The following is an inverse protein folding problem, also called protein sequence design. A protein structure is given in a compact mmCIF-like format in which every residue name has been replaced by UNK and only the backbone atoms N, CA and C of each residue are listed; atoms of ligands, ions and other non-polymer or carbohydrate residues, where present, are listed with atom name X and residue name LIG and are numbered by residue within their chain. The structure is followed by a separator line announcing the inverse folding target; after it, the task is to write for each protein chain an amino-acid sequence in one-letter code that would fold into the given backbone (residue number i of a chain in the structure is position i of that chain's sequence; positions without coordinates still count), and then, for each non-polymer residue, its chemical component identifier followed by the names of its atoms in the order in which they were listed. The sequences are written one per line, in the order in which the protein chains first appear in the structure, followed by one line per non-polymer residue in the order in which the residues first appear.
data_IF_540005428427
#
_entry.id   IF_540005428427
#
_cell.length_a   1.000
_cell.length_b   1.000
_cell.length_c   1.000
_cell.angle_alpha   90.00
_cell.angle_beta   90.00
_cell.angle_gamma   90.00
#
_symmetry.space_group_name_H-M   'P 1'
#
loop_
_entity.id
_entity.type
_entity.pdbx_description
1 polymer ?
#
# COMPACT_ATOMS: atom_id res chain seq x y z
N UNK A 1 -28.01 -19.11 -0.85
CA UNK A 1 -27.59 -18.46 -2.17
C UNK A 1 -28.70 -18.03 -3.00
N UNK A 2 -28.77 -16.84 -3.54
CA UNK A 2 -29.61 -15.84 -4.24
C UNK A 2 -29.96 -16.04 -5.50
N UNK A 3 -29.36 -17.36 -5.89
CA UNK A 3 -29.83 -18.30 -7.08
C UNK A 3 -31.31 -18.63 -7.42
N UNK A 4 -31.95 -19.15 -6.41
CA UNK A 4 -33.46 -19.69 -6.16
C UNK A 4 -34.32 -18.00 -6.26
N UNK A 5 -34.08 -16.71 -6.39
CA UNK A 5 -34.68 -15.71 -6.10
C UNK A 5 -34.78 -15.21 -7.52
N UNK A 6 -35.88 -15.96 -8.12
CA UNK A 6 -36.23 -15.50 -9.69
C UNK A 6 -36.60 -14.52 -9.91
N UNK A 7 -37.25 -13.36 -8.95
CA UNK A 7 -37.75 -11.96 -9.01
C UNK A 7 -37.76 -11.20 -7.92
N UNK A 8 -37.87 -10.01 -8.05
CA UNK A 8 -37.61 -8.63 -7.33
C UNK A 8 -39.09 -8.99 -5.75
N UNK A 9 -39.99 -9.67 -6.25
CA UNK A 9 -41.18 -10.34 -5.51
C UNK A 9 -40.96 -11.40 -4.83
N UNK A 10 -39.70 -12.18 -5.10
CA UNK A 10 -39.26 -13.41 -4.37
C UNK A 10 -38.31 -12.39 -2.64
N UNK A 11 -37.49 -11.80 -3.53
CA UNK A 11 -36.95 -10.94 -2.63
C UNK A 11 -37.71 -10.13 -1.69
N UNK A 12 -38.68 -9.45 -1.85
CA UNK A 12 -39.20 -8.89 -0.84
C UNK A 12 -39.92 -9.05 0.06
N UNK A 13 -40.33 -10.82 -0.17
CA UNK A 13 -41.03 -11.97 0.32
C UNK A 13 -40.13 -12.14 1.55
N UNK A 14 -39.07 -11.99 1.48
CA UNK A 14 -38.09 -12.66 2.64
C UNK A 14 -38.27 -11.61 3.66
N UNK A 15 -38.25 -10.60 3.61
CA UNK A 15 -38.25 -9.33 4.54
C UNK A 15 -36.87 -9.23 5.75
N UNK A 16 -36.29 -9.23 4.62
CA UNK A 16 -34.61 -9.10 5.39
C UNK A 16 -34.34 -8.26 6.55
N UNK A 17 -34.76 -7.35 6.06
CA UNK A 17 -34.90 -6.13 7.31
C UNK A 17 -35.67 -6.49 8.56
N UNK A 18 -36.46 -7.65 9.00
CA UNK A 18 -37.58 -7.56 9.97
C UNK A 18 -36.25 -8.76 10.62
N UNK A 19 -35.26 -9.54 10.08
CA UNK A 19 -34.26 -10.49 10.67
C UNK A 19 -33.52 -10.15 11.59
N UNK A 20 -33.58 -9.42 12.88
CA UNK A 20 -32.39 -8.33 13.61
C UNK A 20 -31.73 -9.53 14.59
N UNK A 21 -31.16 -10.65 13.99
CA UNK A 21 -30.24 -11.58 14.48
C UNK A 21 -29.15 -11.67 13.61
N UNK A 22 -29.61 -10.87 12.55
CA UNK A 22 -28.08 -11.42 11.25
C UNK A 22 -27.00 -10.63 11.31
N UNK A 23 -25.93 -10.64 11.26
CA UNK A 23 -24.88 -10.42 11.84
C UNK A 23 -24.11 -10.94 10.95
N UNK A 24 -23.70 -11.71 9.77
CA UNK A 24 -23.29 -11.87 9.01
C UNK A 24 -23.84 -11.92 7.56
N UNK A 25 -23.76 -11.39 6.63
CA UNK A 25 -24.83 -10.95 5.43
C UNK A 25 -24.37 -11.54 4.23
N UNK A 26 -24.27 -12.42 3.67
CA UNK A 26 -23.97 -12.96 2.45
C UNK A 26 -24.75 -12.75 0.97
N UNK A 27 -24.35 -12.16 0.04
CA UNK A 27 -25.72 -12.23 -1.12
C UNK A 27 -24.50 -13.13 -2.32
N UNK A 28 -24.85 -14.01 -2.36
CA UNK A 28 -23.73 -14.43 -3.51
C UNK A 28 -25.23 -15.14 -4.78
N UNK A 29 -24.61 -14.50 -5.73
CA UNK A 29 -25.05 -14.97 -7.21
C UNK A 29 -23.78 -15.92 -8.06
N UNK A 30 -24.66 -16.52 -8.85
CA UNK A 30 -23.81 -17.62 -9.68
C UNK A 30 -23.42 -16.95 -10.99
N UNK A 31 -22.36 -17.20 -11.61
CA UNK A 31 -21.54 -16.31 -12.23
C UNK A 31 -22.17 -16.90 -14.00
N UNK A 32 -22.58 -18.06 -13.87
CA UNK A 32 -23.29 -18.42 -15.56
C UNK A 32 -24.30 -18.80 -15.46
N UNK A 33 -25.02 -17.80 -14.63
CA UNK A 33 -26.76 -17.60 -14.42
C UNK A 33 -27.06 -16.83 -15.42
N UNK A 34 -27.97 -17.44 -16.84
CA UNK A 34 -28.62 -16.13 -17.58
C UNK A 34 -29.87 -15.62 -16.98
N UNK A 35 -29.46 -13.99 -16.09
CA UNK A 35 -30.12 -13.64 -16.43
C UNK A 35 -29.66 -11.81 -16.77
N UNK A 36 -30.69 -10.82 -16.78
CA UNK A 36 -30.41 -9.82 -17.25
C UNK A 36 -29.84 -8.84 -16.53
N UNK A 37 -28.96 -7.91 -16.55
CA UNK A 37 -28.37 -6.48 -15.77
C UNK A 37 -29.71 -6.02 -15.03
N UNK A 38 -31.05 -6.24 -15.47
CA UNK A 38 -31.64 -5.10 -15.05
C UNK A 38 -32.51 -5.95 -13.44
N UNK A 39 -32.58 -7.30 -13.72
CA UNK A 39 -33.01 -8.11 -12.74
C UNK A 39 -32.23 -7.55 -11.71
N UNK A 40 -30.59 -8.54 -11.68
CA UNK A 40 -30.42 -8.70 -10.58
C UNK A 40 -30.54 -6.94 -9.40
N UNK A 41 -30.62 -5.93 -10.12
CA UNK A 41 -30.57 -4.44 -9.64
C UNK A 41 -31.49 -4.51 -8.80
N UNK A 42 -32.71 -4.67 -8.95
CA UNK A 42 -34.44 -5.04 -8.83
C UNK A 42 -34.19 -6.09 -7.30
N UNK A 43 -33.52 -7.10 -7.81
CA UNK A 43 -33.70 -8.27 -6.71
C UNK A 43 -32.52 -7.23 -5.31
N UNK A 44 -31.28 -7.15 -6.00
CA UNK A 44 -30.71 -6.46 -4.41
C UNK A 44 -31.49 -5.30 -4.14
N UNK A 45 -32.13 -4.46 -4.41
CA UNK A 45 -32.73 -3.44 -3.77
C UNK A 45 -33.91 -3.35 -3.05
N UNK A 46 -34.78 -4.86 -3.06
CA UNK A 46 -35.93 -5.37 -2.30
C UNK A 46 -34.87 -5.96 -1.10
N UNK A 47 -33.99 -6.56 -1.16
CA UNK A 47 -33.04 -7.66 -0.34
C UNK A 47 -32.23 -6.20 0.65
N UNK A 48 -33.19 -5.47 1.08
CA UNK A 48 -32.71 -4.30 2.19
C UNK A 48 -32.50 -5.27 3.56
N UNK A 49 -30.86 -4.97 4.18
CA UNK A 49 -30.60 -5.44 5.09
C UNK A 49 -30.79 -4.89 6.81
N UNK A 50 -31.00 -5.75 7.68
CA UNK A 50 -31.27 -5.16 8.96
C UNK A 50 -29.63 -4.65 9.34
N UNK A 51 -29.96 -3.12 9.70
CA UNK A 51 -29.03 -2.92 11.00
C UNK A 51 -28.29 -3.24 11.66
N UNK A 52 -28.21 -4.70 12.50
CA UNK A 52 -27.46 -5.73 12.88
C UNK A 52 -26.12 -5.94 12.39
N UNK A 53 -26.38 -5.96 11.47
CA UNK A 53 -25.27 -6.52 10.38
C UNK A 53 -23.41 -5.84 10.44
N UNK A 54 -22.96 -6.91 11.00
CA UNK A 54 -21.21 -6.46 10.96
C UNK A 54 -20.58 -6.99 9.45
N UNK A 55 -20.89 -7.95 9.18
CA UNK A 55 -20.59 -8.32 7.99
C UNK A 55 -21.13 -8.35 6.58
N UNK A 56 -20.71 -7.80 5.62
CA UNK A 56 -21.43 -7.80 4.62
C UNK A 56 -20.59 -8.17 3.34
N UNK A 57 -21.08 -9.57 2.75
CA UNK A 57 -20.13 -10.24 1.30
C UNK A 57 -21.56 -10.04 0.08
N UNK A 58 -20.78 -9.32 -1.00
CA UNK A 58 -21.89 -9.65 -2.20
C UNK A 58 -20.60 -10.09 -3.35
N UNK A 59 -21.31 -10.99 -3.82
CA UNK A 59 -20.35 -11.74 -4.74
C UNK A 59 -21.49 -12.20 -6.09
N UNK A 60 -20.44 -12.53 -7.03
CA UNK A 60 -21.53 -12.50 -8.71
C UNK A 60 -22.46 -11.28 -9.33
N UNK A 61 -22.59 -10.05 -8.27
CA UNK A 61 -23.38 -9.32 -8.99
C UNK A 61 -23.36 -8.88 -9.83
N UNK A 62 -24.16 -8.72 -11.15
CA UNK A 62 -24.21 -8.78 -12.56
C UNK A 62 -25.01 -7.23 -13.22
N UNK A 63 -24.70 -6.36 -12.11
CA UNK A 63 -25.88 -4.87 -13.10
C UNK A 63 -24.32 -3.87 -13.19
N UNK A 64 -24.94 -3.02 -13.27
CA UNK A 64 -23.77 -1.89 -13.81
C UNK A 64 -23.71 -0.83 -12.45
N UNK A 65 -24.76 -0.92 -11.74
CA UNK A 65 -24.92 0.07 -10.44
C UNK A 65 -25.45 -0.42 -9.07
N UNK A 66 -25.00 -0.18 -8.55
CA UNK A 66 -25.73 -0.07 -6.98
C UNK A 66 -27.03 0.42 -6.62
N UNK A 67 -27.94 -0.72 -5.90
CA UNK A 67 -28.82 -0.28 -5.42
C UNK A 67 -29.05 0.53 -4.57
N UNK A 68 -30.00 1.45 -4.41
CA UNK A 68 -30.15 3.29 -3.39
C UNK A 68 -29.83 2.33 -2.08
N UNK A 69 -30.29 1.56 -1.60
CA UNK A 69 -29.83 1.28 -0.39
C UNK A 69 -28.12 1.21 -0.53
N UNK A 70 -27.34 0.47 -1.05
CA UNK A 70 -26.10 0.38 -1.10
C UNK A 70 -25.25 1.65 -1.67
N UNK A 71 -26.07 2.85 -2.13
CA UNK A 71 -25.91 4.14 -2.19
C UNK A 71 -25.93 5.07 -1.26
N UNK A 72 -27.19 4.36 -0.39
CA UNK A 72 -26.88 4.79 1.01
C UNK A 72 -26.93 4.49 1.90
N UNK A 73 -25.52 3.49 1.89
CA UNK A 73 -25.33 2.37 3.00
C UNK A 73 -24.99 2.70 4.47
N UNK A 74 -24.76 4.06 4.46
CA UNK A 74 -24.34 4.29 5.94
C UNK A 74 -25.94 4.53 6.74
N UNK A 75 -26.63 4.43 6.35
CA UNK A 75 -28.36 4.72 6.75
C UNK A 75 -28.80 3.25 6.95
N UNK A 76 -28.68 2.16 6.41
CA UNK A 76 -29.02 0.76 6.12
C UNK A 76 -27.88 -0.05 7.16
N UNK A 77 -26.65 0.34 6.74
CA UNK A 77 -26.03 -0.41 7.50
C UNK A 77 -24.65 0.37 8.29
N UNK A 78 -24.96 1.07 9.35
CA UNK A 78 -24.54 1.73 10.40
C UNK A 78 -23.28 1.13 11.02
N UNK A 79 -23.47 0.15 11.60
CA UNK A 79 -22.60 -0.78 12.68
C UNK A 79 -21.04 -1.90 11.54
N UNK A 80 -20.79 -1.54 10.44
CA UNK A 80 -20.71 -2.61 9.83
C UNK A 80 -19.13 -2.25 9.74
N UNK A 81 -18.16 -3.07 9.94
CA UNK A 81 -17.06 -3.77 10.27
C UNK A 81 -16.20 -4.31 9.19
N UNK A 82 -16.46 -5.21 8.49
CA UNK A 82 -16.01 -5.84 7.25
C UNK A 82 -16.91 -5.81 5.93
N UNK A 83 -16.28 -5.45 5.36
CA UNK A 83 -16.98 -5.92 3.85
C UNK A 83 -16.31 -6.59 2.53
N UNK A 84 -17.06 -7.25 1.65
CA UNK A 84 -16.28 -7.54 0.56
C UNK A 84 -17.33 -8.03 -0.54
N UNK A 85 -16.33 -6.81 -1.48
CA UNK A 85 -17.35 -6.91 -3.03
C UNK A 85 -16.23 -7.95 -4.09
N UNK A 86 -16.85 -8.88 -4.46
CA UNK A 86 -16.00 -10.09 -5.20
C UNK A 86 -17.02 -10.45 -6.08
N UNK A 87 -16.09 -10.31 -8.20
CA UNK A 87 -16.65 -10.76 -8.86
C UNK A 87 -17.63 -9.94 -9.38
N UNK A 88 -17.17 -8.67 -9.54
CA UNK A 88 -18.86 -8.19 -9.68
C UNK A 88 -18.07 -7.35 -11.34
N UNK A 89 -18.27 -7.95 -12.48
CA UNK A 89 -17.43 -7.43 -13.49
C UNK A 89 -18.12 -6.13 -13.87
N UNK A 90 -19.47 -6.17 -14.25
CA UNK A 90 -20.07 -4.71 -15.16
C UNK A 90 -20.28 -3.30 -13.89
N UNK A 91 -19.90 -3.87 -12.74
CA UNK A 91 -20.04 -2.60 -12.25
C UNK A 91 -19.43 -1.58 -12.00
N UNK A 92 -19.61 -0.04 -12.38
CA UNK A 92 -18.25 0.72 -12.88
C UNK A 92 -18.61 2.02 -11.91
N UNK A 93 -19.44 1.96 -11.05
CA UNK A 93 -19.38 3.39 -9.81
C UNK A 93 -19.32 2.19 -8.40
N UNK A 94 -18.65 2.89 -7.38
CA UNK A 94 -18.56 2.55 -6.27
C UNK A 94 -19.42 3.00 -5.32
N UNK A 95 -19.91 2.59 -4.53
CA UNK A 95 -20.51 3.33 -3.15
C UNK A 95 -19.84 3.76 -2.39
N UNK A 96 -19.92 4.92 -1.67
CA UNK A 96 -19.46 5.63 -0.94
C UNK A 96 -19.29 5.07 0.67
N UNK A 97 -18.67 3.89 0.90
CA UNK A 97 -17.95 2.95 1.75
C UNK A 97 -17.08 3.59 2.90
N UNK A 98 -16.33 4.46 2.19
CA UNK A 98 -15.33 5.18 3.20
C UNK A 98 -16.21 6.49 4.34
N UNK A 99 -17.58 6.19 4.10
CA UNK A 99 -18.54 7.39 5.52
C UNK A 99 -18.43 6.01 6.63
N UNK A 100 -18.51 4.79 6.33
CA UNK A 100 -18.80 3.96 6.99
C UNK A 100 -17.76 4.14 8.64
N UNK A 101 -18.47 4.33 9.89
CA UNK A 101 -17.86 4.61 11.21
C UNK A 101 -17.32 3.36 11.40
N UNK A 102 -17.27 2.39 11.49
CA UNK A 102 -16.76 1.12 11.65
C UNK A 102 -15.94 0.47 11.34
N UNK A 103 -15.77 0.21 9.92
CA UNK A 103 -15.29 -0.35 8.93
C UNK A 103 -13.74 -0.55 9.36
N UNK A 104 -13.06 -1.89 9.30
CA UNK A 104 -12.16 -1.92 9.30
C UNK A 104 -11.35 -3.13 8.37
N UNK A 105 -12.12 -3.68 7.95
CA UNK A 105 -12.13 -4.73 6.96
C UNK A 105 -12.30 -4.26 5.45
N UNK A 106 -11.69 -3.75 4.40
CA UNK A 106 -12.43 -3.39 2.59
C UNK A 106 -11.75 -5.14 1.80
N UNK A 107 -11.89 -5.27 1.04
CA UNK A 107 -11.83 -6.51 -0.01
C UNK A 107 -12.79 -5.52 -1.19
N UNK A 108 -11.98 -5.50 -1.86
CA UNK A 108 -12.71 -4.96 -3.75
C UNK A 108 -11.79 -6.13 -4.53
N UNK A 109 -12.46 -7.26 -5.08
CA UNK A 109 -11.99 -8.03 -6.02
C UNK A 109 -12.76 -8.33 -7.18
N UNK A 110 -12.19 -8.56 -8.57
CA UNK A 110 -12.43 -9.09 -9.63
C UNK A 110 -13.99 -7.66 -10.22
N UNK A 111 -13.29 -6.81 -10.08
CA UNK A 111 -14.49 -5.71 -10.35
C UNK A 111 -13.77 -5.11 -11.95
N UNK A 112 -14.13 -5.30 -12.64
CA UNK A 112 -13.32 -5.21 -13.95
C UNK A 112 -13.39 -4.07 -14.61
N UNK A 113 -15.15 -3.42 -14.56
CA UNK A 113 -15.21 -2.28 -14.97
C UNK A 113 -15.09 -0.55 -14.41
N UNK A 114 -14.86 -1.50 -13.23
CA UNK A 114 -13.61 -0.04 -12.51
C UNK A 114 -12.68 0.42 -12.88
N UNK A 115 -12.45 1.65 -12.95
CA UNK A 115 -11.17 2.38 -13.74
C UNK A 115 -10.76 3.03 -12.72
N UNK A 116 -11.06 3.67 -11.82
CA UNK A 116 -10.71 4.53 -11.12
C UNK A 116 -11.37 4.71 -9.73
N UNK A 117 -10.29 4.62 -8.19
CA UNK A 117 -10.69 4.55 -7.62
C UNK A 117 -10.51 6.07 -6.69
N UNK A 118 -11.63 7.22 -6.28
CA UNK A 118 -11.63 8.27 -5.93
C UNK A 118 -12.54 8.48 -5.05
N UNK A 119 -12.91 9.79 -4.76
CA UNK A 119 -14.09 10.34 -3.99
C UNK A 119 -15.29 9.79 -4.06
N UNK A 120 -15.87 8.90 -5.25
CA UNK A 120 -16.86 7.90 -5.16
C UNK A 120 -16.89 6.84 -4.11
N UNK A 121 -15.88 6.39 -3.82
CA UNK A 121 -15.57 5.40 -2.68
C UNK A 121 -15.50 5.63 -1.83
N UNK A 122 -14.70 7.32 -1.36
CA UNK A 122 -14.51 7.93 -0.12
C UNK A 122 -15.97 8.35 0.39
N UNK A 123 -16.82 9.18 -0.19
CA UNK A 123 -17.77 9.45 0.18
C UNK A 123 -18.01 11.10 0.96
N UNK A 124 -16.44 11.54 0.57
CA UNK A 124 -16.47 12.96 1.15
C UNK A 124 -14.89 12.74 2.39
N UNK A 125 -14.83 13.62 2.77
CA UNK A 125 -13.60 13.95 3.66
C UNK A 125 -13.88 13.31 4.77
N UNK A 126 -12.27 12.89 5.23
CA UNK A 126 -12.36 11.58 6.69
C UNK A 126 -13.15 10.61 6.52
N UNK A 127 -12.50 10.17 5.10
CA UNK A 127 -12.86 8.52 4.68
C UNK A 127 -12.37 7.39 5.78
N UNK A 128 -12.60 6.37 6.03
CA UNK A 128 -11.77 5.48 6.37
C UNK A 128 -11.04 5.48 7.81
N UNK A 129 -11.72 6.21 8.48
CA UNK A 129 -11.06 6.42 9.67
C UNK A 129 -10.58 5.13 10.41
N UNK A 130 -11.25 3.78 10.35
CA UNK A 130 -11.07 2.68 11.57
C UNK A 130 -10.67 1.65 10.24
N UNK A 131 -10.18 2.00 8.88
CA UNK A 131 -9.99 0.73 8.26
C UNK A 131 -8.74 0.38 8.38
N UNK A 132 -8.11 -0.90 8.53
CA UNK A 132 -7.24 -1.72 9.08
C UNK A 132 -6.60 -2.35 8.12
N UNK A 133 -7.40 -3.04 6.99
CA UNK A 133 -7.03 -3.60 6.15
C UNK A 133 -7.94 -3.26 4.89
N UNK A 134 -6.93 -3.43 3.78
CA UNK A 134 -7.56 -2.78 2.79
C UNK A 134 -6.71 -3.75 1.50
N UNK A 135 -7.90 -4.25 1.04
CA UNK A 135 -7.07 -5.88 -0.13
C UNK A 135 -8.19 -5.23 -1.29
N UNK A 136 -7.05 -5.50 -2.54
CA UNK A 136 -7.59 -4.52 -3.98
C UNK A 136 -7.22 -6.30 -4.91
N UNK A 137 -7.68 -6.73 -5.39
CA UNK A 137 -7.19 -7.78 -6.07
C UNK A 137 -8.17 -8.06 -7.18
N UNK A 138 -7.39 -8.45 -8.49
CA UNK A 138 -7.42 -8.79 -9.88
C UNK A 138 -8.33 -7.86 -10.08
N UNK A 139 -7.83 -6.59 -10.21
CA UNK A 139 -9.03 -5.31 -10.72
C UNK A 139 -8.27 -4.83 -12.12
N UNK A 140 -9.12 -6.01 -13.18
CA UNK A 140 -7.82 -5.72 -14.92
C UNK A 140 -7.69 -4.33 -15.48
N UNK A 141 -9.03 -3.48 -15.07
CA UNK A 141 -9.38 -1.94 -15.39
C UNK A 141 -8.94 -1.06 -14.91
N UNK A 142 -8.57 -1.46 -13.48
CA UNK A 142 -8.39 -0.08 -12.49
C UNK A 142 -6.97 0.62 -12.91
N UNK A 143 -7.36 1.73 -13.33
CA UNK A 143 -6.29 2.71 -14.07
C UNK A 143 -5.69 3.50 -13.09
N UNK A 144 -6.74 4.12 -12.23
CA UNK A 144 -6.14 5.40 -11.46
C UNK A 144 -7.01 5.17 -10.03
N UNK A 145 -5.58 5.54 -8.80
CA UNK A 145 -6.33 5.43 -7.57
C UNK A 145 -5.72 7.10 -6.91
N UNK A 146 -6.64 7.74 -6.80
CA UNK A 146 -6.94 8.98 -6.40
C UNK A 146 -7.24 9.50 -5.07
N UNK A 147 -6.04 9.65 -4.04
CA UNK A 147 -6.16 10.15 -2.71
C UNK A 147 -5.88 11.62 -2.11
N UNK A 148 -6.42 12.72 -3.12
CA UNK A 148 -7.12 13.81 -2.64
C UNK A 148 -8.72 13.45 -2.89
N UNK A 149 -8.85 14.69 -1.94
CA UNK A 149 -10.08 14.64 -2.08
C UNK A 149 -10.38 16.11 -3.04
N UNK A 150 -11.49 15.41 -3.83
CA UNK A 150 -11.15 16.83 -4.68
C UNK A 150 -11.92 17.76 -4.24
N UNK A 151 -11.79 19.06 -4.40
CA UNK A 151 -12.22 20.10 -4.38
C UNK A 151 -13.23 20.11 -5.22
N UNK A 152 -14.96 20.03 -4.43
CA UNK A 152 -15.67 20.60 -5.30
C UNK A 152 -15.78 22.27 -5.73
N UNK A 153 -15.70 23.08 -6.92
CA UNK A 153 -15.44 24.32 -6.74
C UNK A 153 -16.75 25.16 -6.40
N UNK A 154 -17.28 24.22 -5.87
CA UNK A 154 -19.14 24.55 -5.90
C UNK A 154 -18.98 24.95 -4.39
N UNK A 155 -17.96 25.06 -3.56
CA UNK A 155 -18.38 25.70 -2.00
C UNK A 155 -17.11 27.27 -2.21
N UNK A 156 -16.80 27.80 -3.39
CA UNK A 156 -16.53 29.27 -3.85
C UNK A 156 -17.19 30.35 -4.32
N UNK A 157 -18.54 29.64 -4.48
CA UNK A 157 -20.01 30.79 -5.07
C UNK A 157 -20.73 31.50 -4.03
N UNK A 158 -20.89 30.92 -2.73
CA UNK A 158 -21.44 32.14 -1.69
C UNK A 158 -20.25 32.96 -1.52
N UNK A 159 -20.19 33.93 -2.28
CA UNK A 159 -19.42 35.29 -1.82
C UNK A 159 -19.77 36.68 -3.08
N UNK A 160 -21.08 36.84 -3.75
CA UNK A 160 -20.95 37.70 -4.10
C UNK A 160 -20.92 38.79 -3.41
N UNK A 161 -19.94 39.56 -3.43
CA UNK A 161 -19.91 40.95 -3.00
C UNK A 161 -19.71 42.01 -4.25
N UNK A 162 -21.13 42.79 -4.24
CA UNK A 162 -20.90 43.94 -5.43
C UNK A 162 -19.59 44.60 -4.97
N UNK A 163 -18.90 44.74 -6.50
CA UNK A 163 -18.14 45.83 -6.99
C UNK A 163 -18.64 47.37 -6.65
N UNK A 164 -17.95 48.30 -5.79
CA UNK A 164 -18.17 49.35 -5.84
C UNK A 164 -16.79 50.12 -4.83
N UNK A 165 -15.51 50.83 -5.53
CA UNK A 165 -14.73 51.74 -5.48
C UNK A 165 -15.00 52.42 -4.14
N UNK A 166 -13.90 52.91 -3.20
CA UNK A 166 -12.58 53.42 -4.03
C UNK A 166 -12.00 53.72 -2.43
N UNK A 167 -10.83 54.07 -2.55
CA UNK A 167 -9.84 54.74 -1.91
C UNK A 167 -9.02 54.45 -0.39
N UNK A 168 -7.56 54.06 -0.76
CA UNK A 168 -6.88 54.99 -0.04
C UNK A 168 -6.45 54.59 1.53
N UNK A 169 -5.52 53.99 1.58
CA UNK A 169 -4.33 54.60 2.21
C UNK A 169 -4.97 53.83 4.31
N UNK A 170 -4.13 53.22 5.01
CA UNK A 170 -3.87 53.81 6.43
C UNK A 170 -4.96 53.49 7.70
N UNK A 171 -4.85 52.32 8.33
CA UNK A 171 -4.22 52.40 9.53
C UNK A 171 -4.42 50.55 10.07
N UNK A 172 -3.27 50.52 10.90
CA UNK A 172 -3.51 48.89 11.59
C UNK A 172 -4.51 49.09 12.82
N UNK A 173 -5.95 48.28 12.60
CA UNK A 173 -6.17 47.82 13.70
C UNK A 173 -6.50 46.39 13.60
N UNK A 174 -5.80 45.14 14.22
CA UNK A 174 -5.91 44.07 14.27
C UNK A 174 -7.08 43.65 15.50
N UNK A 175 -8.27 43.84 15.32
CA UNK A 175 -9.59 43.94 15.88
C UNK A 175 -10.56 43.10 16.28
N UNK A 176 -10.65 41.58 15.80
CA UNK A 176 -12.17 40.72 15.79
C UNK A 176 -11.80 39.46 16.44
N UNK A 177 -12.16 39.39 17.52
CA UNK A 177 -12.55 37.47 18.06
C UNK A 177 -12.84 36.92 17.14
N UNK A 178 -13.59 37.20 15.77
CA UNK A 178 -14.32 36.23 14.99
C UNK A 178 -13.15 36.01 13.74
N UNK A 179 -12.18 37.10 13.55
CA UNK A 179 -11.06 36.83 12.77
C UNK A 179 -10.15 35.89 12.92
N UNK A 180 -10.30 35.63 14.43
CA UNK A 180 -9.10 34.79 15.55
C UNK A 180 -9.87 33.44 15.18
N UNK A 181 -11.01 33.75 14.89
CA UNK A 181 -11.92 32.66 15.26
C UNK A 181 -12.22 32.05 13.82
N UNK A 182 -12.00 32.58 12.74
CA UNK A 182 -11.58 32.58 11.31
C UNK A 182 -10.83 32.02 11.12
N UNK A 183 -9.91 32.58 11.35
CA UNK A 183 -8.34 31.97 11.16
C UNK A 183 -8.03 30.76 12.08
N UNK A 184 -8.37 30.59 13.26
CA UNK A 184 -8.69 29.40 14.18
C UNK A 184 -9.36 28.17 13.42
N UNK A 185 -10.49 28.43 12.24
CA UNK A 185 -11.53 27.91 11.68
C UNK A 185 -10.87 27.36 10.95
N UNK A 186 -10.35 28.24 9.78
CA UNK A 186 -9.76 27.89 8.74
C UNK A 186 -8.54 27.14 9.11
N UNK A 187 -7.36 27.34 10.36
CA UNK A 187 -6.47 26.75 10.57
C UNK A 187 -6.93 25.39 10.95
N UNK A 188 -8.11 25.15 11.40
CA UNK A 188 -8.43 23.60 11.99
C UNK A 188 -8.94 23.08 11.02
N UNK A 189 -9.89 23.52 9.94
CA UNK A 189 -10.02 23.00 8.70
C UNK A 189 -8.33 22.18 8.03
N UNK A 190 -7.90 23.18 7.63
CA UNK A 190 -6.44 22.99 7.73
C UNK A 190 -5.68 21.97 8.15
N UNK A 191 -6.34 22.13 9.57
CA UNK A 191 -5.29 21.35 10.17
C UNK A 191 -6.07 19.66 10.46
N UNK A 192 -7.45 19.85 10.53
CA UNK A 192 -8.47 18.66 10.12
C UNK A 192 -8.10 18.00 8.85
N UNK A 193 -7.57 19.15 7.80
CA UNK A 193 -7.63 18.31 6.39
C UNK A 193 -6.31 17.77 6.56
N UNK A 194 -5.45 18.22 7.73
CA UNK A 194 -4.09 17.55 7.66
C UNK A 194 -3.98 15.63 8.27
N UNK A 195 -5.34 16.15 9.16
CA UNK A 195 -5.73 14.04 9.67
C UNK A 195 -5.63 13.63 8.33
N UNK A 196 -5.18 12.64 8.27
CA UNK A 196 -4.90 11.71 7.00
C UNK A 196 -6.82 11.07 6.55
N UNK A 197 -7.08 10.52 5.40
CA UNK A 197 -7.62 9.20 4.56
C UNK A 197 -6.95 8.17 5.57
N UNK A 198 -7.56 7.46 6.02
CA UNK A 198 -6.53 6.14 6.54
C UNK A 198 -6.30 6.14 7.72
N UNK A 199 -6.47 6.71 8.63
CA UNK A 199 -5.46 6.84 10.43
C UNK A 199 -5.00 5.51 10.79
N UNK A 200 -5.97 4.50 10.76
CA UNK A 200 -5.82 3.12 11.52
C UNK A 200 -5.53 2.30 10.19
N UNK A 201 -5.28 2.61 8.96
CA UNK A 201 -4.68 1.64 7.66
C UNK A 201 -2.99 0.92 8.24
N UNK A 202 -3.20 -0.29 8.51
CA UNK A 202 -2.04 -1.51 9.11
C UNK A 202 -1.74 -2.10 7.96
N UNK A 203 -2.50 -3.05 6.69
CA UNK A 203 -2.29 -3.51 5.72
C UNK A 203 -3.07 -3.16 4.03
N UNK A 204 -2.23 -2.78 3.34
CA UNK A 204 -2.76 -2.45 2.05
C UNK A 204 -2.23 -3.33 1.29
N UNK A 205 -3.03 -4.21 0.39
CA UNK A 205 -2.80 -5.47 -0.54
C UNK A 205 -3.77 -5.14 -1.66
N UNK A 206 -2.37 -4.82 -2.77
CA UNK A 206 -2.66 -4.68 -3.98
C UNK A 206 -2.20 -5.99 -4.82
N UNK A 207 -3.05 -6.60 -5.27
CA UNK A 207 -2.44 -7.98 -6.37
C UNK A 207 -3.46 -7.81 -7.75
N UNK A 208 -2.62 -8.80 -8.74
CA UNK A 208 -3.06 -8.62 -10.18
C UNK A 208 -3.71 -7.58 -10.59
N UNK A 209 -3.19 -5.75 -10.51
CA UNK A 209 -3.53 -5.04 -10.83
C UNK A 209 -2.87 -4.17 -11.63
N UNK A 210 -2.40 -4.65 -13.19
CA UNK A 210 -1.84 -4.32 -13.60
C UNK A 210 -1.29 -2.67 -14.54
N UNK A 211 -2.43 -2.09 -14.53
CA UNK A 211 -2.66 -0.68 -15.04
C UNK A 211 -2.97 0.35 -14.10
N UNK A 212 -2.99 0.00 -12.85
CA UNK A 212 -3.27 0.56 -11.49
C UNK A 212 -1.86 1.44 -10.99
N UNK A 213 -2.42 3.13 -11.04
CA UNK A 213 -1.03 4.14 -10.85
C UNK A 213 -1.95 5.11 -9.10
N UNK A 214 -1.22 5.52 -8.58
CA UNK A 214 -1.57 6.27 -7.48
C UNK A 214 -1.08 7.52 -8.35
N UNK A 215 -2.40 8.39 -7.81
CA UNK A 215 -2.37 9.85 -8.76
C UNK A 215 -1.81 10.92 -7.68
N UNK A 216 -1.83 10.63 -6.48
CA UNK A 216 -2.10 11.50 -5.21
C UNK A 216 -1.40 10.92 -4.01
N UNK A 217 0.24 10.68 -4.32
CA UNK A 217 0.94 10.12 -3.00
C UNK A 217 0.53 9.35 -2.81
N UNK A 218 1.86 8.52 -1.79
CA UNK A 218 2.03 7.36 -1.14
C UNK A 218 0.66 6.69 -0.50
N UNK A 219 -0.39 5.91 -0.26
CA UNK A 219 -1.19 5.43 0.80
C UNK A 219 -0.80 5.82 2.02
N UNK A 220 -1.50 6.61 2.87
CA UNK A 220 -0.85 6.74 4.26
C UNK A 220 -1.06 6.32 5.36
N UNK A 221 -0.72 5.35 5.67
CA UNK A 221 -0.93 4.81 7.15
C UNK A 221 -0.33 5.24 8.58
N UNK A 222 -0.64 5.57 9.44
CA UNK A 222 -0.40 5.75 10.73
C UNK A 222 0.19 5.65 11.50
N UNK A 223 0.12 4.04 11.57
CA UNK A 223 0.64 2.55 12.34
C UNK A 223 1.99 2.44 12.26
N UNK A 224 2.97 2.12 13.33
CA UNK A 224 4.12 1.19 13.31
C UNK A 224 4.25 0.46 12.22
N UNK A 225 3.31 -0.70 12.38
CA UNK A 225 2.72 -1.71 11.61
C UNK A 225 2.32 -2.00 10.42
N UNK A 226 2.40 -0.23 9.80
CA UNK A 226 1.76 -0.29 8.06
C UNK A 226 2.35 -1.10 7.24
N UNK A 227 1.89 -1.79 6.96
CA UNK A 227 2.63 -3.20 5.88
C UNK A 227 1.93 -2.81 4.46
N UNK A 228 3.05 -2.48 2.96
CA UNK A 228 2.10 -2.67 1.98
C UNK A 228 2.71 -3.85 1.07
N UNK A 229 1.69 -4.39 0.75
CA UNK A 229 2.02 -5.65 -0.46
C UNK A 229 1.44 -5.38 -2.12
N UNK A 230 2.40 -5.24 -2.75
CA UNK A 230 1.96 -5.75 -4.31
C UNK A 230 2.43 -6.73 -4.75
N UNK A 231 1.69 -7.20 -5.96
CA UNK A 231 1.79 -8.28 -6.25
C UNK A 231 1.79 -8.07 -7.58
N UNK A 232 2.04 -8.94 -8.88
CA UNK A 232 1.80 -8.93 -10.32
C UNK A 232 1.16 -7.56 -10.75
N UNK A 233 1.64 -6.07 -10.25
CA UNK A 233 0.79 -5.13 -10.11
C UNK A 233 1.71 -3.74 -10.90
N UNK A 234 2.84 -3.68 -11.34
CA UNK A 234 4.09 -3.27 -11.66
C UNK A 234 4.19 -1.65 -11.72
N UNK A 235 2.67 -1.19 -12.41
CA UNK A 235 2.45 0.34 -12.61
C UNK A 235 2.49 0.93 -11.18
N UNK A 236 1.77 0.29 -10.18
CA UNK A 236 2.14 0.83 -8.55
C UNK A 236 3.45 0.84 -8.29
N UNK A 237 4.61 0.16 -8.88
CA UNK A 237 5.73 0.73 -8.15
C UNK A 237 6.44 2.08 -9.31
N UNK A 238 6.28 2.44 -10.36
CA UNK A 238 6.00 3.48 -10.83
C UNK A 238 5.63 4.54 -10.85
N UNK A 239 4.53 4.57 -9.78
CA UNK A 239 4.34 6.22 -9.59
C UNK A 239 5.04 6.92 -9.30
N UNK A 240 5.52 8.27 -9.30
CA UNK A 240 5.92 9.13 -8.68
C UNK A 240 4.75 10.33 -8.84
N UNK A 241 5.08 11.36 -7.65
CA UNK A 241 4.83 12.47 -7.73
C UNK A 241 5.45 13.61 -7.44
N UNK A 242 5.38 14.71 -8.13
CA UNK A 242 5.86 15.62 -8.06
C UNK A 242 5.83 16.34 -6.63
N UNK A 243 6.99 17.13 -6.28
CA UNK A 243 7.10 18.11 -4.94
C UNK A 243 6.04 19.24 -5.06
N UNK A 244 4.57 18.56 -4.83
CA UNK A 244 3.21 19.49 -4.57
C UNK A 244 3.19 19.59 -2.85
N UNK A 245 4.24 20.90 -2.82
CA UNK A 245 4.03 21.20 -1.26
C UNK A 245 5.22 21.16 -0.75
N UNK A 246 6.32 21.75 -1.02
CA UNK A 246 7.47 21.86 -0.21
C UNK A 246 6.98 23.45 0.42
N UNK A 247 5.97 23.47 1.42
CA UNK A 247 5.53 25.07 1.98
C UNK A 247 5.37 24.34 3.40
N UNK A 248 6.70 24.68 3.81
CA UNK A 248 6.83 24.80 5.25
C UNK A 248 6.84 23.79 6.38
N UNK A 249 7.86 22.71 6.86
CA UNK A 249 7.53 22.18 7.55
C UNK A 249 6.70 21.11 8.07
N UNK A 250 6.76 20.23 8.27
CA UNK A 250 6.31 18.70 8.46
C UNK A 250 6.96 17.18 8.26
N UNK A 251 8.21 17.15 9.02
CA UNK A 251 8.61 16.00 8.73
C UNK A 251 8.24 14.69 9.60
N UNK A 252 6.65 14.61 8.80
CA UNK A 252 5.28 13.23 9.46
C UNK A 252 4.62 12.93 8.00
N UNK A 253 5.22 11.94 7.04
CA UNK A 253 4.96 11.63 6.37
C UNK A 253 4.42 10.26 6.66
N UNK A 254 3.26 10.09 7.02
CA UNK A 254 2.68 8.15 7.38
C UNK A 254 3.15 7.74 6.08
N UNK A 255 3.93 7.02 5.68
CA UNK A 255 4.48 5.89 4.91
C UNK A 255 5.00 4.72 5.57
N UNK A 256 4.68 4.00 4.80
CA UNK A 256 4.43 2.02 5.31
C UNK A 256 6.25 2.00 5.51
N UNK A 257 6.27 1.10 6.58
CA UNK A 257 7.45 0.73 7.36
C UNK A 257 7.76 -0.58 6.77
N UNK A 258 7.25 -1.81 6.01
CA UNK A 258 6.92 -2.40 5.40
C UNK A 258 6.82 -2.43 3.81
N UNK A 259 7.40 -3.08 2.75
CA UNK A 259 6.71 -3.05 1.94
C UNK A 259 7.46 -4.57 1.52
N UNK A 260 6.65 -5.08 0.90
CA UNK A 260 6.69 -6.42 -0.35
C UNK A 260 6.11 -6.34 -1.24
N UNK A 261 6.94 -6.96 -2.59
CA UNK A 261 7.00 -6.84 -3.52
C UNK A 261 6.90 -8.28 -4.06
N UNK A 262 5.80 -8.62 -4.68
CA UNK A 262 5.74 -10.12 -5.68
C UNK A 262 5.78 -10.13 -7.11
N UNK A 263 6.59 -10.63 -7.48
CA UNK A 263 6.01 -11.26 -9.28
C UNK A 263 6.35 -9.36 -10.34
N UNK A 264 7.02 -9.11 -9.92
CA UNK A 264 7.45 -7.64 -10.62
C UNK A 264 8.51 -8.03 -11.64
N UNK A 265 8.48 -7.53 -12.88
CA UNK A 265 8.22 -7.42 -13.95
C UNK A 265 9.56 -6.18 -14.29
N UNK A 266 8.82 -4.95 -13.69
CA UNK A 266 9.80 -3.61 -13.96
C UNK A 266 11.26 -3.91 -13.17
N UNK A 267 12.86 -3.31 -13.50
CA UNK A 267 13.78 -3.24 -12.70
C UNK A 267 13.42 -2.31 -11.82
N UNK A 268 14.44 -2.65 -10.59
CA UNK A 268 14.71 -2.10 -9.60
C UNK A 268 15.27 -0.31 -9.66
N UNK A 269 15.82 0.05 -10.67
CA UNK A 269 15.89 1.53 -10.81
C UNK A 269 14.40 2.48 -11.12
N UNK A 270 13.20 1.66 -11.65
CA UNK A 270 12.02 2.34 -11.89
C UNK A 270 11.24 2.41 -10.89
N UNK A 271 11.17 2.07 -10.11
CA UNK A 271 10.45 2.09 -8.79
C UNK A 271 10.24 3.52 -7.95
N UNK A 272 10.22 4.29 -8.71
CA UNK A 272 9.99 6.09 -8.33
C UNK A 272 9.11 5.83 -6.86
N UNK A 273 8.21 4.98 -6.55
CA UNK A 273 7.87 4.89 -5.00
C UNK A 273 7.94 4.86 -4.25
N UNK A 274 9.96 4.06 -4.48
CA UNK A 274 11.00 4.21 -2.85
C UNK A 274 11.41 5.15 -2.53
N UNK A 275 11.14 6.53 -3.52
CA UNK A 275 12.26 7.63 -3.28
C UNK A 275 10.63 8.46 -2.35
N UNK A 276 9.91 8.16 -2.12
CA UNK A 276 8.71 8.66 -1.12
C UNK A 276 8.70 7.92 -0.17
N UNK A 277 9.42 6.63 -0.11
CA UNK A 277 8.88 6.11 1.22
C UNK A 277 9.80 5.83 2.57
N UNK A 278 10.39 7.33 2.98
CA UNK A 278 11.53 7.69 4.04
C UNK A 278 11.41 7.21 5.01
N UNK A 279 10.71 6.45 5.62
CA UNK A 279 10.42 5.89 6.59
C UNK A 279 10.91 4.38 6.46
N UNK A 280 10.63 3.63 5.19
CA UNK A 280 10.47 1.79 4.85
C UNK A 280 11.28 1.58 5.63
N UNK A 281 11.50 0.38 6.67
CA UNK A 281 12.67 -0.32 7.04
C UNK A 281 12.83 -1.70 6.73
N UNK A 282 11.74 -1.97 5.99
CA UNK A 282 11.66 -3.54 5.30
C UNK A 282 11.43 -3.66 4.05
N UNK A 283 12.24 -4.08 3.44
CA UNK A 283 11.78 -4.31 1.96
C UNK A 283 12.11 -6.03 1.57
N UNK A 284 10.73 -6.37 0.99
CA UNK A 284 10.58 -8.05 0.51
C UNK A 284 10.23 -7.92 -0.86
N UNK A 285 11.35 -8.90 -1.35
CA UNK A 285 11.20 -8.91 -3.00
C UNK A 285 11.19 -10.41 -3.56
N UNK A 286 10.03 -10.68 -3.88
CA UNK A 286 9.89 -12.26 -4.39
C UNK A 286 9.69 -12.01 -5.60
N UNK A 287 10.45 -13.58 -5.76
CA UNK A 287 9.69 -13.52 -8.03
C UNK A 287 10.15 -12.95 -8.92
N UNK A 288 11.05 -11.56 -9.09
CA UNK A 288 11.00 -10.73 -9.46
C UNK A 288 12.51 -10.44 -10.34
N UNK A 289 11.75 -10.14 -11.43
CA UNK A 289 12.60 -10.68 -12.93
C UNK A 289 14.02 -10.09 -12.73
N UNK A 290 13.90 -8.68 -12.30
CA UNK A 290 15.16 -7.56 -12.67
C UNK A 290 15.37 -6.70 -11.67
N UNK A 291 16.46 -6.53 -10.86
CA UNK A 291 16.62 -5.53 -9.91
C UNK A 291 17.96 -5.16 -10.34
N UNK A 292 18.11 -4.66 -11.88
CA UNK A 292 19.19 -4.24 -12.21
C UNK A 292 18.99 -2.50 -12.10
N UNK A 293 20.14 -2.06 -10.97
CA UNK A 293 19.64 -0.53 -10.60
C UNK A 293 20.88 0.52 -11.31
N UNK A 294 20.94 0.97 -12.17
CA UNK A 294 21.61 1.83 -12.54
C UNK A 294 21.40 3.68 -12.21
N UNK A 295 20.36 3.77 -11.60
CA UNK A 295 20.48 4.96 -10.76
C UNK A 295 20.70 5.24 -9.61
N UNK A 296 21.63 6.05 -8.86
CA UNK A 296 22.26 6.50 -7.78
C UNK A 296 21.62 7.33 -6.73
N UNK A 297 20.31 7.68 -7.47
CA UNK A 297 19.61 8.63 -6.28
C UNK A 297 18.08 7.86 -5.49
N UNK A 298 17.67 6.39 -6.18
CA UNK A 298 16.92 5.83 -5.84
C UNK A 298 17.47 5.77 -4.30
N UNK A 299 18.25 5.17 -3.57
CA UNK A 299 18.64 4.63 -2.84
C UNK A 299 18.40 6.03 -1.43
N UNK A 300 19.05 6.93 -2.11
CA UNK A 300 19.16 8.24 -1.31
C UNK A 300 18.00 8.23 -1.08
N UNK A 301 16.73 8.40 -0.92
CA UNK A 301 15.64 8.35 -0.59
C UNK A 301 14.99 7.04 0.86
N UNK A 302 16.25 5.82 0.75
CA UNK A 302 16.30 4.59 1.31
C UNK A 302 17.23 4.73 3.06
N UNK A 303 17.26 5.67 3.20
CA UNK A 303 18.19 6.17 4.58
C UNK A 303 17.48 5.09 5.52
N UNK A 304 16.25 5.09 6.24
CA UNK A 304 15.67 4.09 7.00
C UNK A 304 15.45 2.52 6.98
N UNK A 305 16.14 1.67 5.54
CA UNK A 305 15.93 0.35 5.13
C UNK A 305 17.28 -0.26 6.19
N UNK A 306 16.55 -1.40 7.08
CA UNK A 306 16.97 -1.83 7.86
C UNK A 306 17.42 -3.20 7.56
N UNK A 307 16.39 -3.85 6.98
CA UNK A 307 16.41 -5.34 6.15
C UNK A 307 15.91 -5.38 5.04
N UNK A 308 16.57 -6.08 4.17
CA UNK A 308 16.16 -6.47 3.01
C UNK A 308 16.08 -7.74 2.41
N UNK A 309 15.07 -8.51 1.75
CA UNK A 309 14.88 -9.71 1.81
C UNK A 309 14.84 -10.30 0.31
N UNK A 310 15.68 -10.92 -0.67
CA UNK A 310 15.52 -11.16 -1.72
C UNK A 310 15.08 -12.87 -2.07
N UNK A 311 13.54 -12.93 -2.34
CA UNK A 311 13.58 -14.95 -2.33
C UNK A 311 13.29 -15.17 -3.48
N UNK A 312 13.74 -16.55 -3.92
CA UNK A 312 12.70 -17.24 -4.97
C UNK A 312 12.91 -15.98 -6.57
N UNK A 313 14.34 -15.44 -6.88
CA UNK A 313 14.38 -14.85 -7.83
C UNK A 313 14.94 -15.56 -8.70
N UNK A 314 15.54 -16.55 -9.75
CA UNK A 314 15.78 -17.24 -10.63
C UNK A 314 16.19 -16.84 -11.59
N UNK A 315 15.75 -15.59 -11.93
CA UNK A 315 16.49 -14.98 -13.43
C UNK A 315 17.37 -13.77 -13.09
N UNK A 316 17.85 -13.00 -12.06
CA UNK A 316 18.61 -12.28 -11.71
C UNK A 316 19.92 -12.71 -11.70
N UNK A 317 20.45 -12.25 -12.05
CA UNK A 317 22.12 -12.27 -12.66
C UNK A 317 23.27 -11.98 -11.41
N UNK A 318 22.84 -10.74 -10.59
CA UNK A 318 23.49 -10.06 -10.01
C UNK A 318 22.57 -8.93 -9.01
N UNK A 319 23.39 -9.17 -8.04
CA UNK A 319 22.92 -7.51 -7.29
C UNK A 319 23.38 -6.40 -7.64
N UNK A 320 22.47 -5.53 -7.31
CA UNK A 320 23.27 -3.48 -7.90
C UNK A 320 24.35 -3.45 -7.07
N UNK A 321 25.21 -2.59 -7.74
CA UNK A 321 26.56 -2.35 -6.86
C UNK A 321 25.99 -0.60 -6.10
N UNK A 322 24.92 -0.51 -6.30
CA UNK A 322 23.93 0.88 -5.48
C UNK A 322 23.50 0.31 -4.10
N UNK A 323 23.56 -0.97 -3.85
CA UNK A 323 23.16 -1.91 -2.50
C UNK A 323 24.41 -0.96 -0.96
N UNK A 324 25.81 -0.57 -1.85
CA UNK A 324 26.26 0.05 -0.90
C UNK A 324 25.74 0.51 -0.08
N UNK A 325 24.98 1.84 -0.98
CA UNK A 325 24.25 2.99 -0.57
C UNK A 325 23.33 3.21 0.62
N UNK A 326 22.36 1.41 0.37
CA UNK A 326 21.92 1.50 2.22
C UNK A 326 22.35 0.95 3.61
N UNK A 327 23.50 2.67 3.95
CA UNK A 327 23.86 1.81 5.07
C UNK A 327 23.70 2.04 6.41
N UNK A 328 21.99 2.46 6.66
CA UNK A 328 21.14 1.56 7.60
C UNK A 328 20.90 0.40 7.52
N UNK A 329 21.36 -0.81 6.25
CA UNK A 329 21.16 -1.97 6.09
C UNK A 329 21.83 -2.77 7.43
N UNK A 330 21.06 -3.54 8.10
CA UNK A 330 21.42 -4.62 9.20
C UNK A 330 20.78 -6.07 9.28
N UNK A 331 20.41 -6.46 7.85
CA UNK A 331 20.12 -7.94 7.44
C UNK A 331 19.97 -8.07 6.09
N UNK A 332 20.36 -8.65 5.19
CA UNK A 332 20.72 -8.69 4.10
C UNK A 332 19.90 -10.34 4.16
N UNK A 333 18.82 -11.04 3.24
CA UNK A 333 18.88 -12.37 3.27
C UNK A 333 18.24 -12.14 1.63
N UNK A 334 19.28 -13.36 1.41
CA UNK A 334 19.14 -14.00 -0.22
C UNK A 334 18.12 -15.53 0.15
N UNK A 335 17.53 -16.11 -0.87
CA UNK A 335 17.21 -17.16 -0.65
C UNK A 335 16.50 -18.02 -2.58
N UNK A 336 17.00 -19.16 -2.39
CA UNK A 336 16.40 -19.66 -3.80
C UNK A 336 16.65 -18.43 -5.00
N UNK A 337 17.83 -18.17 -5.35
CA UNK A 337 18.12 -17.20 -6.16
C UNK A 337 19.53 -17.74 -7.13
N UNK A 338 18.97 -18.39 -8.20
CA UNK A 338 19.78 -19.57 -8.54
C UNK A 338 21.11 -18.89 -9.87
N UNK A 339 20.31 -17.45 -9.90
CA UNK A 339 21.17 -16.93 -11.23
C UNK A 339 22.17 -15.95 -10.51
N UNK A 340 22.11 -15.39 -8.99
CA UNK A 340 23.06 -14.61 -8.03
C UNK A 340 24.37 -15.67 -8.33
N UNK A 341 25.61 -14.75 -9.05
CA UNK A 341 26.81 -15.43 -8.66
C UNK A 341 27.97 -14.80 -7.57
N UNK A 342 28.09 -13.83 -7.27
CA UNK A 342 28.71 -13.03 -6.80
C UNK A 342 27.61 -11.54 -5.66
N UNK A 343 28.72 -11.52 -4.52
CA UNK A 343 27.89 -10.20 -4.31
C UNK A 343 28.56 -8.67 -4.70
N UNK A 344 28.11 -8.08 -4.62
CA UNK A 344 29.01 -6.48 -5.24
C UNK A 344 30.22 -5.93 -4.34
N UNK A 345 30.77 -5.28 -5.15
CA UNK A 345 31.77 -4.97 -4.74
C UNK A 345 31.91 -3.83 -3.35
N UNK A 346 30.55 -3.18 -3.50
CA UNK A 346 29.84 -2.31 -2.47
C UNK A 346 29.50 -3.08 -1.42
N UNK A 347 29.39 -4.25 -1.13
CA UNK A 347 28.99 -4.84 0.15
C UNK A 347 29.60 -4.21 0.89
N UNK A 348 31.06 -4.24 1.18
CA UNK A 348 31.86 -3.78 2.07
C UNK A 348 31.75 -1.77 2.60
N UNK A 349 30.80 -1.47 1.80
CA UNK A 349 30.21 -0.25 2.11
C UNK A 349 29.30 -0.03 3.74
N UNK A 350 28.43 -1.42 3.69
CA UNK A 350 27.19 -1.65 4.69
C UNK A 350 27.69 -1.31 5.74
N UNK A 351 28.61 -0.64 6.55
CA UNK A 351 28.91 -1.12 7.69
C UNK A 351 28.30 -1.38 9.43
N UNK A 352 26.80 -1.35 9.15
CA UNK A 352 25.92 -1.67 9.73
C UNK A 352 25.15 -2.43 9.90
N UNK A 353 25.93 -3.62 8.72
CA UNK A 353 25.08 -4.94 8.33
C UNK A 353 25.77 -6.26 9.63
N UNK A 354 24.94 -6.37 10.53
CA UNK A 354 24.67 -7.75 11.32
C UNK A 354 24.76 -9.06 11.02
N UNK A 355 23.58 -9.24 9.99
CA UNK A 355 23.64 -10.57 9.49
C UNK A 355 23.12 -10.91 8.23
N UNK A 356 24.08 -11.78 7.75
CA UNK A 356 23.87 -12.00 5.98
C UNK A 356 23.25 -13.47 6.01
N UNK A 357 21.80 -13.65 5.49
CA UNK A 357 21.61 -15.06 5.54
C UNK A 357 21.31 -15.11 3.93
N UNK A 358 21.79 -16.31 3.46
CA UNK A 358 22.05 -17.53 2.13
C UNK A 358 21.26 -18.60 2.30
N UNK A 359 20.28 -19.24 1.76
CA UNK A 359 19.63 -19.92 1.46
C UNK A 359 19.40 -20.81 0.03
N UNK A 360 19.35 -21.98 -0.39
CA UNK A 360 19.18 -22.42 -1.62
C UNK A 360 19.53 -21.55 -3.04
N UNK A 361 21.33 -20.84 -2.81
CA UNK A 361 22.11 -20.24 -3.97
C UNK A 361 23.02 -21.05 -3.93
N UNK A 362 22.83 -21.99 -5.26
CA UNK A 362 24.26 -22.37 -5.12
C UNK A 362 25.68 -21.50 -5.24
N UNK A 363 25.61 -20.34 -6.30
CA UNK A 363 26.28 -20.20 -6.98
C UNK A 363 27.00 -18.88 -6.27
N UNK A 364 26.20 -18.17 -5.59
CA UNK A 364 26.37 -17.45 -4.26
C UNK A 364 27.05 -18.27 -2.87
N UNK A 365 26.60 -19.86 -2.75
CA UNK A 365 27.44 -20.18 -1.46
C UNK A 365 28.74 -20.92 -1.95
N UNK A 366 28.90 -20.64 -3.81
CA UNK A 366 30.30 -21.06 -3.95
C UNK A 366 31.28 -19.81 -3.87
N UNK A 367 30.71 -18.69 -3.81
CA UNK A 367 31.74 -17.49 -3.84
C UNK A 367 32.33 -17.22 -2.56
N UNK A 368 31.76 -17.99 -1.51
CA UNK A 368 32.16 -17.87 0.20
C UNK A 368 33.32 -19.03 -0.07
N UNK A 369 33.60 -19.96 -0.60
CA UNK A 369 34.77 -21.13 -0.75
C UNK A 369 36.26 -19.96 -0.84
N UNK A 370 36.20 -19.18 -1.64
CA UNK A 370 37.60 -18.75 -1.15
C UNK A 370 37.63 -17.66 -0.39
N UNK A 371 38.62 -17.57 0.64
CA UNK A 371 39.35 -16.55 1.84
C UNK A 371 39.19 -15.22 1.06
N UNK A 372 39.63 -14.47 0.09
CA UNK A 372 39.47 -13.67 -0.74
C UNK A 372 38.75 -12.67 -0.36
N UNK A 373 37.19 -13.78 -0.39
CA UNK A 373 36.05 -13.17 -0.62
C UNK A 373 35.67 -12.66 0.66
N UNK A 374 35.98 -13.53 1.80
CA UNK A 374 35.67 -13.39 3.44
C UNK A 374 36.29 -12.11 3.73
N UNK A 375 37.63 -11.47 3.21
CA UNK A 375 38.04 -10.28 3.85
C UNK A 375 37.21 -9.34 3.13
N UNK A 376 36.09 -9.51 2.24
CA UNK A 376 35.15 -8.47 2.04
C UNK A 376 33.90 -8.19 2.83
N UNK A 377 33.70 -9.25 3.51
CA UNK A 377 32.80 -8.70 4.76
C UNK A 377 33.15 -8.58 6.20
N UNK A 378 34.42 -8.10 6.65
CA UNK A 378 34.93 -8.30 7.77
C UNK A 378 34.05 -7.24 9.06
N UNK A 379 32.51 -6.61 9.18
CA UNK A 379 32.05 -5.96 9.71
C UNK A 379 30.70 -7.25 10.11
N UNK A 380 30.49 -7.90 9.11
CA UNK A 380 29.39 -8.80 9.56
C UNK A 380 29.32 -9.83 10.69
N UNK A 381 28.34 -10.09 11.51
CA UNK A 381 29.09 -10.61 13.27
C UNK A 381 28.13 -12.12 12.78
N UNK A 382 27.27 -12.34 12.07
CA UNK A 382 26.99 -13.78 11.51
C UNK A 382 26.69 -13.27 10.32
N UNK A 383 27.25 -14.65 9.62
CA UNK A 383 26.86 -15.10 8.19
C UNK A 383 25.74 -16.72 8.43
N UNK A 384 24.68 -16.52 7.97
CA UNK A 384 24.29 -18.24 8.14
C UNK A 384 24.31 -18.64 6.17
N UNK A 385 24.63 -19.57 5.92
CA UNK A 385 24.31 -20.06 4.33
C UNK A 385 23.85 -21.83 5.11
N UNK A 386 23.07 -21.61 3.77
CA UNK A 386 21.95 -23.28 4.04
C UNK A 386 21.36 -23.41 5.19
N UNK A 387 21.20 -22.89 6.36
CA UNK A 387 21.41 -22.91 7.64
C UNK A 387 22.22 -23.12 8.55
N UNK A 388 23.55 -22.90 8.11
CA UNK A 388 24.52 -23.44 9.12
C UNK A 388 25.13 -21.61 9.11
N UNK A 389 25.16 -21.74 11.15
CA UNK A 389 26.17 -20.58 11.27
C UNK A 389 27.52 -20.24 11.38
N UNK A 390 27.67 -19.06 10.47
CA UNK A 390 29.28 -19.37 10.73
C UNK A 390 29.44 -17.74 11.13
N UNK A 391 30.59 -17.56 11.94
CA UNK A 391 31.46 -16.05 12.50
C UNK A 391 32.71 -15.95 11.76
N UNK A 392 32.78 -14.46 11.26
CA UNK A 392 34.14 -14.34 10.65
C UNK A 392 35.09 -14.22 11.76
N UNK A 393 35.92 -14.68 12.16
CA UNK A 393 37.26 -14.57 12.94
C UNK A 393 38.33 -13.96 11.99
N UNK A 394 39.02 -13.04 12.66
CA UNK A 394 40.10 -12.33 12.49
C UNK A 394 41.22 -13.25 13.20
N UNK A 395 42.18 -13.73 12.35
CA UNK A 395 43.34 -14.69 12.59
C UNK A 395 44.19 -13.28 12.71
N UNK A 396 44.78 -12.88 13.72
CA UNK A 396 45.99 -12.08 13.46
C UNK A 396 47.02 -12.78 13.38
N UNK A 397 47.82 -12.65 12.65
CA UNK A 397 49.47 -13.61 12.05
C UNK A 397 50.28 -12.72 13.52
N UNK A 398 51.07 -13.82 14.26
CA UNK A 398 51.73 -13.54 15.31
C UNK A 398 52.76 -12.60 14.96
N UNK A 399 53.84 -12.29 15.67
CA UNK A 399 55.05 -11.37 15.46
C UNK A 399 55.96 -11.39 14.82
N UNK A 400 55.84 -11.85 13.87
CA UNK A 400 56.69 -11.97 12.24
C UNK A 400 56.36 -11.63 11.21
N UNK A 401 56.18 -10.12 10.73
CA UNK A 401 56.66 -9.56 9.43
C UNK A 401 56.35 -9.95 8.12
N UNK A 402 54.96 -10.55 8.23
CA UNK A 402 53.77 -9.68 7.07
C UNK A 402 52.51 -9.37 7.61
N UNK A 403 52.13 -8.67 7.74
CA UNK A 403 50.41 -8.63 8.38
C UNK A 403 49.34 -8.46 7.10
N UNK A 404 49.28 -9.90 6.96
CA UNK A 404 48.17 -10.05 6.16
C UNK A 404 46.61 -10.56 7.33
N UNK A 405 45.88 -9.99 7.13
CA UNK A 405 44.81 -10.13 8.01
C UNK A 405 43.86 -11.32 7.36
N UNK A 406 43.83 -12.52 7.62
CA UNK A 406 43.43 -13.35 7.28
C UNK A 406 41.87 -13.68 8.04
N UNK A 407 40.76 -14.29 7.16
CA UNK A 407 39.43 -14.12 7.70
C UNK A 407 39.00 -15.42 7.75
N UNK A 408 38.98 -15.97 8.91
CA UNK A 408 38.36 -17.51 8.92
C UNK A 408 36.97 -17.76 8.96
N UNK A 409 35.81 -18.37 8.46
CA UNK A 409 34.33 -18.34 8.90
C UNK A 409 34.45 -19.96 9.79
N UNK A 410 34.52 -18.93 11.06
CA UNK A 410 34.57 -20.65 11.79
C UNK A 410 32.35 -20.93 11.82
N UNK A 411 32.28 -22.20 12.09
CA UNK A 411 30.73 -22.55 12.15
C UNK A 411 30.94 -22.88 13.90
N UNK A 412 29.73 -22.41 14.33
CA UNK A 412 28.99 -22.38 15.60
C UNK A 412 27.96 -23.61 15.34
#
# INVERSE_FOLDING_TARGET
MLENVKSAEEARRIKLVEKRRIRNLEFVWTRDAKRSVDDDIEVLGELKPPNTVLRFKLQGYNSTSFASWMTDIVTYLPNLIAIYLVDIPTCNTLPPLGQLPNVKFLQITRMDSVRKIDDDLYGGTRAFRLLENFIVEDMKCLEEWDMAPSCSEDDLQTGQMDNNRENDDKDLHWESFEDHLRAAWKWLEEFDRRRGEFDSLKWLFVKDCPKLRFKAGPPKGHILDYKWTVTRSDQVLLSSWGNRGQAGGSTSTATPRRLVVEHCEVPLHQWSVLRHLPRLEDLLIRDCSDLTCSSTYLFEGLSSLKNLTVLDCPSIAALPEQLGDLTSLRTLKIGNCKGIKTLPGSIQKLTRLQRLEISDCPELTQWFVPEENCVKLPLIKEIEIEGELYVLVNKKSGPEGDSMTEFDMEEI
#
